data_IF_794721148913
#
_entry.id   IF_794721148913
#
_cell.length_a   1.000
_cell.length_b   1.000
_cell.length_c   1.000
_cell.angle_alpha   90.00
_cell.angle_beta   90.00
_cell.angle_gamma   90.00
#
_symmetry.space_group_name_H-M   'P 1'
#
loop_
_entity.id
_entity.type
_entity.pdbx_description
1 polymer ?
#
# COMPACT_ATOMS: atom_id res chain seq x y z
N UNK A 1 25.18 76.23 -16.79
CA UNK A 1 26.01 75.67 -15.36
C UNK A 1 24.43 75.16 -15.10
N UNK A 2 25.00 74.24 -15.06
CA UNK A 2 25.47 72.50 -15.29
C UNK A 2 24.64 71.57 -15.20
N UNK A 3 24.85 70.34 -16.41
CA UNK A 3 24.03 69.27 -15.99
C UNK A 3 23.82 68.54 -14.52
N UNK A 4 22.86 67.94 -14.18
CA UNK A 4 22.90 67.58 -12.96
C UNK A 4 22.77 65.66 -13.25
N UNK A 5 24.01 64.94 -13.18
CA UNK A 5 23.75 63.98 -12.67
C UNK A 5 23.07 62.53 -13.46
N UNK A 6 23.98 62.28 -14.83
CA UNK A 6 23.71 60.71 -15.38
C UNK A 6 23.90 59.73 -14.32
N UNK A 7 23.14 58.80 -13.43
CA UNK A 7 23.89 57.36 -12.98
C UNK A 7 22.43 56.39 -12.95
N UNK A 8 22.97 56.11 -13.96
CA UNK A 8 22.11 54.63 -14.45
C UNK A 8 22.63 53.83 -13.64
N UNK A 9 21.13 53.48 -12.63
CA UNK A 9 21.34 51.98 -11.81
C UNK A 9 21.07 51.02 -12.86
N UNK A 10 22.07 50.26 -13.59
CA UNK A 10 22.12 48.96 -13.90
C UNK A 10 21.53 47.90 -12.30
N UNK A 11 20.40 47.54 -12.19
CA UNK A 11 19.41 46.80 -11.70
C UNK A 11 19.67 45.77 -12.20
N UNK A 12 21.06 44.99 -12.01
CA UNK A 12 20.76 43.57 -12.38
C UNK A 12 19.87 42.56 -11.81
N UNK A 13 18.70 42.57 -12.50
CA UNK A 13 17.44 41.22 -12.56
C UNK A 13 18.42 40.06 -12.17
N UNK A 14 19.18 39.53 -11.39
CA UNK A 14 19.14 38.22 -11.08
C UNK A 14 17.84 37.09 -11.20
N UNK A 15 17.58 37.13 -12.54
CA UNK A 15 16.96 36.33 -12.00
C UNK A 15 17.30 34.69 -11.43
N UNK A 16 17.46 34.27 -10.45
CA UNK A 16 17.11 33.61 -9.44
C UNK A 16 15.66 32.66 -9.96
N UNK A 17 15.97 32.01 -11.18
CA UNK A 17 15.48 30.92 -11.79
C UNK A 17 15.47 30.17 -10.15
N UNK A 18 14.72 30.57 -9.12
CA UNK A 18 13.75 29.59 -9.01
C UNK A 18 14.02 28.30 -9.93
N UNK A 19 14.34 27.22 -9.67
CA UNK A 19 13.69 25.85 -10.22
C UNK A 19 12.36 25.55 -9.91
N UNK A 20 10.80 25.91 -10.72
CA UNK A 20 10.12 25.75 -10.28
C UNK A 20 10.07 23.91 -9.84
N UNK A 21 10.07 23.78 -8.44
CA UNK A 21 10.08 22.83 -8.07
C UNK A 21 8.66 22.07 -8.18
N UNK A 22 8.89 21.32 -9.14
CA UNK A 22 7.87 20.58 -9.66
C UNK A 22 7.24 19.32 -8.57
N UNK A 23 5.54 20.01 -8.51
CA UNK A 23 4.83 19.30 -7.62
C UNK A 23 4.55 17.89 -8.55
N UNK A 24 5.58 16.75 -8.07
CA UNK A 24 5.62 15.93 -8.29
C UNK A 24 6.27 14.54 -7.34
N UNK A 25 6.21 14.81 -6.24
CA UNK A 25 6.21 13.45 -5.15
C UNK A 25 4.82 13.04 -4.93
N UNK A 26 4.59 12.12 -6.75
CA UNK A 26 3.42 11.27 -5.87
C UNK A 26 4.29 10.39 -5.55
N UNK A 27 4.16 10.29 -3.67
CA UNK A 27 4.51 8.97 -2.96
C UNK A 27 4.58 7.87 -3.40
N UNK A 28 4.87 7.07 -4.39
CA UNK A 28 4.68 6.13 -4.39
C UNK A 28 5.00 4.78 -3.53
N UNK A 29 4.12 3.97 -3.47
CA UNK A 29 3.64 3.34 -2.32
C UNK A 29 4.61 2.56 -1.47
N UNK A 30 4.90 2.27 -0.52
CA UNK A 30 6.23 1.08 -0.22
C UNK A 30 5.92 0.25 -1.45
N UNK A 31 6.71 -0.57 -2.16
CA UNK A 31 6.68 -1.86 -2.96
C UNK A 31 5.97 -3.02 -2.09
N UNK A 32 5.92 -3.11 -0.87
CA UNK A 32 4.88 -4.33 -0.39
C UNK A 32 3.32 -3.83 -0.25
N UNK A 33 3.26 -2.16 -0.23
CA UNK A 33 1.42 -1.59 -0.11
C UNK A 33 1.22 -2.51 -1.93
N UNK A 34 -0.35 -3.03 -2.03
CA UNK A 34 -0.67 -3.11 -2.85
C UNK A 34 -1.13 -1.91 -3.85
N UNK A 35 -0.42 -1.47 -4.98
CA UNK A 35 -1.00 -0.45 -6.17
C UNK A 35 -2.51 -0.47 -6.07
N UNK A 36 -2.79 0.63 -6.66
CA UNK A 36 -4.72 1.31 -6.39
C UNK A 36 -4.59 0.56 -8.05
N UNK A 37 -5.96 -0.28 -7.87
CA UNK A 37 -6.42 -1.04 -9.02
C UNK A 37 -7.76 0.02 -9.89
N UNK A 38 -7.97 -0.76 -10.74
CA UNK A 38 -8.41 -0.22 -11.61
C UNK A 38 -10.38 -0.23 -11.09
N UNK A 39 -10.78 -0.77 -10.30
CA UNK A 39 -12.23 -0.53 -9.27
C UNK A 39 -12.54 0.32 -9.22
N UNK A 40 -13.77 1.09 -9.76
CA UNK A 40 -14.59 2.04 -8.61
C UNK A 40 -13.95 2.28 -7.12
N UNK A 41 -13.82 3.37 -6.60
CA UNK A 41 -13.72 3.34 -4.96
C UNK A 41 -15.14 2.78 -4.35
N UNK A 42 -16.10 3.26 -5.39
CA UNK A 42 -17.52 2.37 -4.45
C UNK A 42 -17.55 1.23 -4.30
N UNK A 43 -17.13 0.35 -5.40
CA UNK A 43 -16.85 -0.73 -5.03
C UNK A 43 -15.93 -1.35 -4.00
N UNK A 44 -14.93 -1.06 -3.85
CA UNK A 44 -14.11 -1.12 -2.56
C UNK A 44 -14.30 -1.01 -1.68
N UNK A 45 -15.38 0.63 -1.21
CA UNK A 45 -16.15 0.48 -0.39
C UNK A 45 -17.22 -0.05 0.34
N UNK A 46 -18.03 -0.51 -0.81
CA UNK A 46 -19.17 -1.97 -1.16
C UNK A 46 -18.57 -3.27 -0.48
N UNK A 47 -17.19 -3.44 -0.71
CA UNK A 47 -16.65 -4.93 -0.67
C UNK A 47 -15.63 -5.09 0.83
N UNK A 48 -15.18 -3.59 1.04
CA UNK A 48 -15.02 -3.29 2.72
C UNK A 48 -16.28 -3.69 3.79
N UNK A 49 -17.67 -2.84 3.40
CA UNK A 49 -18.44 -2.61 4.45
C UNK A 49 -18.99 -4.42 4.56
N UNK A 50 -19.11 -5.24 3.69
CA UNK A 50 -19.85 -6.43 3.37
C UNK A 50 -18.56 -7.33 4.22
N UNK A 51 -17.00 -7.39 4.05
CA UNK A 51 -16.47 -7.37 4.96
C UNK A 51 -16.11 -7.66 6.33
N UNK A 52 -16.40 -6.27 6.56
CA UNK A 52 -16.42 -5.88 8.19
C UNK A 52 -17.61 -6.80 8.65
N UNK A 53 -19.08 -6.71 8.20
CA UNK A 53 -19.80 -8.11 8.48
C UNK A 53 -19.65 -8.84 8.55
N UNK A 54 -18.43 -9.16 8.04
CA UNK A 54 -18.42 -10.73 8.13
C UNK A 54 -17.31 -11.26 9.30
N UNK A 55 -16.51 -10.53 9.42
CA UNK A 55 -15.19 -10.54 9.96
C UNK A 55 -14.61 -9.62 11.35
N UNK A 56 -16.03 -8.34 11.52
CA UNK A 56 -15.73 -7.82 12.55
C UNK A 56 -15.19 -8.68 13.66
N UNK A 57 -16.03 -9.50 14.23
CA UNK A 57 -15.51 -10.13 15.89
C UNK A 57 -13.99 -10.93 15.77
N UNK A 58 -13.43 -10.71 14.61
CA UNK A 58 -12.29 -11.65 14.41
C UNK A 58 -10.80 -10.84 14.05
N UNK A 59 -11.36 -9.29 14.11
CA UNK A 59 -10.05 -8.96 13.22
C UNK A 59 -8.86 -8.49 14.36
N UNK A 60 -9.56 -7.99 15.56
CA UNK A 60 -8.83 -7.60 16.51
C UNK A 60 -7.52 -8.89 17.16
N UNK A 61 -7.90 -10.27 16.85
CA UNK A 61 -6.84 -11.14 17.05
C UNK A 61 -5.91 -10.91 15.71
N UNK A 62 -6.46 -10.71 14.71
CA UNK A 62 -5.33 -10.79 13.48
C UNK A 62 -4.51 -9.42 13.67
N UNK A 63 -5.45 -8.15 14.26
CA UNK A 63 -3.91 -7.14 14.40
C UNK A 63 -3.34 -7.17 15.35
N UNK A 64 -3.53 -8.07 16.67
CA UNK A 64 -2.64 -8.36 17.62
C UNK A 64 -1.46 -9.11 17.05
N UNK A 65 -1.93 -10.14 15.82
CA UNK A 65 -0.47 -10.81 14.90
C UNK A 65 -0.05 -10.09 14.44
N UNK A 66 -0.41 -9.05 14.10
CA UNK A 66 0.47 -7.74 12.87
C UNK A 66 1.20 -6.84 14.02
N UNK A 67 0.81 -7.00 15.37
CA UNK A 67 1.68 -6.25 16.54
C UNK A 67 2.75 -7.19 17.14
N UNK A 68 2.67 -8.40 16.86
CA UNK A 68 3.31 -9.52 18.04
C UNK A 68 4.86 -8.97 18.17
N UNK A 69 5.00 -8.75 19.30
CA UNK A 69 6.65 -7.95 19.69
C UNK A 69 6.81 -6.17 20.07
N UNK A 70 5.63 -6.03 19.53
CA UNK A 70 5.23 -4.34 19.89
C UNK A 70 5.42 -3.90 21.49
N UNK A 71 5.97 -2.94 21.70
CA UNK A 71 5.57 -2.49 22.94
C UNK A 71 4.17 -2.12 23.48
N UNK A 72 3.47 -1.23 22.28
CA UNK A 72 2.34 -0.70 22.70
C UNK A 72 1.05 -1.26 21.94
N UNK A 73 1.46 -2.96 21.92
CA UNK A 73 -0.11 -3.72 21.16
C UNK A 73 -1.14 -2.91 21.23
N UNK A 74 -1.87 -3.40 22.70
CA UNK A 74 -3.23 -2.75 22.50
C UNK A 74 -3.75 -1.32 22.01
N UNK A 75 -2.73 -0.59 21.88
CA UNK A 75 -3.02 0.69 21.43
C UNK A 75 -2.87 1.30 20.49
N UNK A 76 -2.48 0.34 19.35
CA UNK A 76 -2.09 0.03 18.30
C UNK A 76 -3.49 -0.72 17.41
N UNK A 77 -3.66 -1.66 18.28
CA UNK A 77 -4.72 -2.39 17.80
C UNK A 77 -6.51 -2.04 18.30
N UNK A 78 -6.37 -0.76 19.32
CA UNK A 78 -7.03 0.06 19.54
C UNK A 78 -7.69 0.98 18.28
N UNK A 79 -6.34 1.56 17.73
CA UNK A 79 -6.67 2.83 17.05
C UNK A 79 -6.66 2.18 15.89
N UNK A 80 -6.48 0.67 14.96
CA UNK A 80 -6.91 0.07 13.95
C UNK A 80 -8.35 -0.04 14.22
N UNK A 81 -9.40 -0.56 14.85
CA UNK A 81 -10.19 -0.83 15.52
C UNK A 81 -11.14 0.33 15.29
N UNK A 82 -10.91 1.16 15.51
CA UNK A 82 -11.59 2.56 15.90
C UNK A 82 -11.60 3.31 14.10
N UNK A 83 -10.22 3.30 13.55
CA UNK A 83 -10.21 3.27 12.57
C UNK A 83 -11.16 2.33 11.68
N UNK A 84 -11.36 1.52 11.45
CA UNK A 84 -12.36 0.37 10.86
C UNK A 84 -13.93 0.65 11.05
N UNK A 85 -14.23 0.98 12.74
CA UNK A 85 -15.45 1.07 12.64
C UNK A 85 -15.82 2.81 12.07
N UNK A 86 -15.06 3.72 12.00
CA UNK A 86 -15.14 5.06 11.44
C UNK A 86 -15.29 4.99 10.31
N UNK A 87 -14.89 3.99 9.33
CA UNK A 87 -14.56 3.85 7.96
C UNK A 87 -15.53 3.01 7.90
N UNK A 88 -16.48 2.30 8.28
CA UNK A 88 -17.32 1.26 8.05
C UNK A 88 -18.89 2.61 8.31
N UNK A 89 -18.83 2.96 9.52
CA UNK A 89 -19.97 4.43 9.47
C UNK A 89 -19.76 5.13 8.23
N UNK A 90 -18.88 5.57 7.64
CA UNK A 90 -18.73 6.23 6.58
C UNK A 90 -19.35 5.28 5.02
N UNK A 91 -19.50 4.38 5.32
CA UNK A 91 -19.78 3.31 4.08
C UNK A 91 -20.94 3.24 4.32
N UNK A 92 -21.71 2.68 5.26
CA UNK A 92 -23.14 2.69 5.99
C UNK A 92 -23.80 4.07 5.37
N UNK A 93 -22.98 5.46 5.98
CA UNK A 93 -23.44 6.30 5.64
C UNK A 93 -24.20 6.91 3.97
N UNK A 94 -23.06 5.96 3.00
CA UNK A 94 -23.15 5.85 1.49
C UNK A 94 -23.72 4.87 1.16
N UNK A 95 -23.89 3.55 1.34
CA UNK A 95 -25.26 3.00 1.50
C UNK A 95 -26.90 3.30 2.03
N UNK A 96 -27.32 4.22 2.70
CA UNK A 96 -28.30 4.59 2.81
C UNK A 96 -28.70 5.99 1.98
N UNK A 97 -27.42 6.69 1.43
CA UNK A 97 -27.67 7.60 0.57
C UNK A 97 -28.67 7.56 -0.57
N UNK A 98 -29.79 8.11 -0.84
CA UNK A 98 -30.29 7.92 -1.99
C UNK A 98 -29.58 8.33 -3.55
N UNK A 99 -28.50 9.26 -3.24
CA UNK A 99 -27.97 9.63 -4.09
C UNK A 99 -26.99 8.16 -5.09
N UNK A 100 -26.55 6.87 -4.09
CA UNK A 100 -26.25 5.81 -4.71
C UNK A 100 -26.77 4.89 -4.21
N UNK A 101 -26.16 3.91 -4.99
CA UNK A 101 -26.96 2.77 -4.87
C UNK A 101 -26.61 1.81 -3.51
N UNK A 102 -27.34 0.99 -3.22
CA UNK A 102 -27.80 -0.15 -2.04
C UNK A 102 -27.55 -1.09 -2.33
N UNK A 103 -26.94 -1.41 -3.55
CA UNK A 103 -27.33 -2.74 -4.41
C UNK A 103 -26.02 -3.64 -4.12
N UNK A 104 -25.93 -4.84 -3.69
CA UNK A 104 -24.97 -5.71 -3.04
C UNK A 104 -24.34 -5.09 -2.05
N UNK A 105 -24.29 -4.35 -1.26
CA UNK A 105 -24.16 -4.35 0.10
C UNK A 105 -25.37 -5.38 1.04
N UNK A 106 -24.31 -5.97 1.79
CA UNK A 106 -25.04 -6.74 3.22
C UNK A 106 -26.56 -6.16 3.77
N UNK A 107 -27.48 -6.59 3.99
CA UNK A 107 -28.52 -6.51 4.76
C UNK A 107 -28.80 -6.84 5.83
N UNK A 108 -28.13 -8.42 6.37
CA UNK A 108 -28.53 -8.94 7.70
C UNK A 108 -26.93 -9.53 7.93
N UNK A 109 -26.58 -10.11 9.21
CA UNK A 109 -25.43 -10.98 9.39
C UNK A 109 -25.84 -11.90 8.74
N UNK A 110 -26.77 -13.00 8.68
CA UNK A 110 -27.08 -14.06 7.73
C UNK A 110 -26.17 -14.24 6.41
N UNK A 111 -26.26 -12.57 5.98
CA UNK A 111 -26.14 -12.79 4.50
C UNK A 111 -24.65 -12.59 4.08
N UNK A 112 -23.99 -11.70 5.75
CA UNK A 112 -22.80 -11.47 5.93
C UNK A 112 -21.84 -12.61 5.85
N UNK A 113 -22.37 -13.66 6.10
CA UNK A 113 -21.61 -14.80 6.23
C UNK A 113 -21.42 -15.50 4.49
N UNK A 114 -22.50 -15.25 4.31
CA UNK A 114 -22.17 -15.57 2.68
C UNK A 114 -21.16 -14.78 1.64
N UNK A 115 -20.46 -13.72 2.62
CA UNK A 115 -20.03 -12.70 2.07
C UNK A 115 -18.46 -13.40 1.05
N UNK A 116 -17.84 -13.59 0.02
CA UNK A 116 -16.45 -14.11 -0.08
C UNK A 116 -15.26 -13.12 0.57
N UNK A 117 -14.12 -13.78 0.25
CA UNK A 117 -13.41 -13.11 1.49
C UNK A 117 -12.87 -13.18 2.36
N UNK A 118 -11.46 -12.65 2.64
CA UNK A 118 -11.04 -13.14 4.55
C UNK A 118 -10.21 -11.53 4.34
N UNK A 119 -9.24 -11.84 5.66
CA UNK A 119 -8.68 -10.32 6.39
C UNK A 119 -7.92 -10.05 5.42
N UNK A 120 -6.69 -10.45 4.40
CA UNK A 120 -6.10 -10.22 3.47
C UNK A 120 -7.32 -9.20 2.02
N UNK A 121 -8.14 -9.64 1.97
CA UNK A 121 -8.93 -9.37 1.09
C UNK A 121 -9.83 -7.38 1.82
N UNK A 122 -9.75 -7.72 3.45
CA UNK A 122 -9.91 -6.57 4.07
C UNK A 122 -9.46 -5.30 4.17
N UNK A 123 -7.89 -5.87 4.40
CA UNK A 123 -7.03 -5.07 4.62
C UNK A 123 -6.25 -4.73 2.51
N UNK A 124 -6.79 -4.98 1.64
CA UNK A 124 -6.76 -4.83 0.44
C UNK A 124 -7.76 -3.75 0.27
N UNK A 125 -8.68 -3.78 0.57
CA UNK A 125 -10.12 -2.81 0.80
C UNK A 125 -9.90 -1.35 1.52
N UNK A 126 -9.53 -1.91 2.34
CA UNK A 126 -8.52 -0.33 3.31
C UNK A 126 -7.61 0.07 2.14
N UNK A 127 -6.63 0.01 1.97
CA UNK A 127 -5.56 0.39 1.08
C UNK A 127 -6.28 0.70 -0.77
N UNK A 128 -7.34 0.32 -0.99
CA UNK A 128 -7.74 0.54 -2.57
C UNK A 128 -8.57 1.87 -2.02
N UNK A 129 -9.31 2.03 -1.07
CA UNK A 129 -10.50 3.62 -0.13
C UNK A 129 -9.05 4.62 -0.20
N UNK A 130 -7.89 4.17 0.85
CA UNK A 130 -6.74 5.01 1.13
C UNK A 130 -6.60 5.74 -0.10
N UNK A 131 -6.14 4.74 -1.16
CA UNK A 131 -5.34 5.51 -2.46
C UNK A 131 -6.39 6.13 -3.51
N UNK A 132 -7.56 5.56 -3.62
CA UNK A 132 -8.58 6.45 -4.81
C UNK A 132 -9.23 7.27 -3.99
N UNK A 133 -9.34 7.90 -2.18
CA UNK A 133 -9.69 8.82 -1.67
C UNK A 133 -8.58 9.56 -1.81
N UNK A 134 -7.79 9.74 -1.51
CA UNK A 134 -6.46 10.76 -2.19
C UNK A 134 -6.33 11.09 -3.76
N UNK A 135 -6.35 10.26 -4.51
CA UNK A 135 -6.51 10.32 -5.40
C UNK A 135 -7.68 11.45 -5.67
N UNK A 136 -8.82 11.01 -5.51
CA UNK A 136 -10.14 12.02 -5.47
C UNK A 136 -9.70 13.55 -5.18
N UNK A 137 -9.07 13.37 -4.11
CA UNK A 137 -8.90 14.78 -3.33
C UNK A 137 -7.89 15.68 -3.75
N UNK A 138 -6.68 14.82 -4.38
CA UNK A 138 -5.93 15.53 -5.38
C UNK A 138 -6.55 15.86 -6.41
N UNK A 139 -7.24 15.47 -7.63
CA UNK A 139 -7.98 15.86 -8.48
C UNK A 139 -9.03 16.90 -7.48
N UNK A 140 -9.59 16.89 -6.83
CA UNK A 140 -10.40 18.21 -6.07
C UNK A 140 -9.83 19.21 -6.64
N UNK A 141 -8.47 19.32 -5.72
CA UNK A 141 -7.26 20.52 -5.33
C UNK A 141 -7.07 20.81 -6.68
N UNK A 142 -6.65 20.24 -7.55
CA UNK A 142 -6.60 20.88 -8.80
C UNK A 142 -7.10 21.16 -9.59
N UNK A 143 -9.08 20.61 -9.57
CA UNK A 143 -9.83 21.27 -10.61
C UNK A 143 -10.21 22.89 -9.77
N UNK A 144 -10.29 23.32 -8.20
CA UNK A 144 -10.61 23.97 -7.53
C UNK A 144 -9.33 24.38 -6.92
N UNK A 145 -8.48 25.25 -7.46
CA UNK A 145 -7.44 25.64 -6.71
C UNK A 145 -8.44 26.40 -5.33
N UNK A 146 -8.06 26.83 -4.40
CA UNK A 146 -8.40 27.89 -3.28
C UNK A 146 -9.81 27.47 -3.23
N UNK A 147 -10.40 26.35 -3.53
CA UNK A 147 -11.67 26.08 -3.08
C UNK A 147 -13.17 27.06 -4.59
N UNK A 148 -12.18 27.55 -5.28
CA UNK A 148 -13.08 27.73 -6.45
C UNK A 148 -13.53 26.97 -7.41
N UNK A 149 -14.52 26.88 -7.81
CA UNK A 149 -15.65 26.58 -8.53
C UNK A 149 -15.97 26.73 -10.08
N UNK A 150 -15.40 26.08 -11.20
CA UNK A 150 -15.64 26.63 -12.57
C UNK A 150 -16.37 25.97 -12.78
N UNK A 151 -17.38 25.86 -14.37
CA UNK A 151 -18.13 25.55 -14.88
C UNK A 151 -16.79 23.97 -15.58
N UNK A 152 -15.76 24.25 -16.23
CA UNK A 152 -14.67 23.88 -16.91
C UNK A 152 -14.46 22.28 -16.10
N UNK A 153 -14.63 22.56 -14.44
CA UNK A 153 -14.06 22.39 -13.29
C UNK A 153 -14.81 21.16 -12.74
N UNK A 154 -16.15 21.85 -12.49
CA UNK A 154 -17.15 20.73 -12.59
C UNK A 154 -17.56 19.84 -13.15
N UNK A 155 -17.48 20.15 -14.60
CA UNK A 155 -17.79 19.04 -16.01
C UNK A 155 -16.49 18.38 -15.64
N UNK A 156 -15.09 18.44 -15.55
CA UNK A 156 -14.20 17.56 -15.09
C UNK A 156 -14.53 16.63 -14.25
N UNK A 157 -14.72 17.54 -12.95
CA UNK A 157 -14.42 16.46 -11.84
C UNK A 157 -15.99 15.61 -11.94
N UNK A 158 -16.57 15.90 -12.78
CA UNK A 158 -18.35 14.97 -12.94
C UNK A 158 -17.78 13.42 -13.31
N UNK A 159 -16.68 13.93 -14.37
CA UNK A 159 -16.43 13.13 -15.39
C UNK A 159 -15.55 12.15 -14.49
N UNK A 160 -14.52 12.56 -14.04
CA UNK A 160 -13.04 11.44 -13.27
C UNK A 160 -14.08 10.72 -11.73
N UNK A 161 -15.28 11.53 -10.89
CA UNK A 161 -15.86 10.84 -10.48
C UNK A 161 -16.53 9.65 -10.99
N UNK A 162 -17.61 9.69 -12.02
CA UNK A 162 -18.01 8.86 -13.04
C UNK A 162 -17.01 7.55 -13.24
N UNK A 163 -15.68 8.29 -13.73
CA UNK A 163 -14.76 6.82 -14.24
C UNK A 163 -13.95 6.39 -13.18
N UNK A 164 -13.62 6.92 -11.79
CA UNK A 164 -13.01 6.18 -10.73
C UNK A 164 -13.54 6.34 -9.26
N UNK A 165 -14.82 6.71 -9.53
CA UNK A 165 -15.45 6.47 -8.13
C UNK A 165 -17.00 6.06 -8.02
N UNK A 166 -17.92 6.14 -8.19
CA UNK A 166 -19.06 5.80 -8.94
C UNK A 166 -19.38 6.19 -9.92
N UNK A 167 -19.86 4.97 -10.82
CA UNK A 167 -20.11 5.22 -11.88
C UNK A 167 -21.95 5.73 -12.08
N UNK A 168 -22.52 6.95 -11.64
CA UNK A 168 -23.79 7.53 -11.78
C UNK A 168 -23.26 8.79 -11.63
N UNK A 169 -24.64 9.55 -12.22
CA UNK A 169 -24.59 11.10 -12.16
C UNK A 169 -25.52 11.85 -11.40
N UNK A 170 -26.32 11.05 -10.78
CA UNK A 170 -26.86 11.09 -9.08
C UNK A 170 -26.11 12.07 -8.09
N UNK A 171 -25.08 11.86 -7.57
CA UNK A 171 -24.45 12.48 -6.79
C UNK A 171 -23.88 13.95 -7.54
N UNK A 172 -24.15 15.41 -6.32
CA UNK A 172 -24.04 16.32 -6.36
C UNK A 172 -22.75 17.00 -6.07
N UNK A 173 -22.52 17.85 -6.73
CA UNK A 173 -20.87 18.46 -6.42
C UNK A 173 -20.62 18.41 -5.26
N UNK A 174 -21.23 18.71 -3.81
CA UNK A 174 -20.86 18.63 -2.26
C UNK A 174 -20.23 17.26 -2.33
N UNK A 175 -21.39 16.35 -2.77
CA UNK A 175 -20.72 14.78 -2.55
C UNK A 175 -19.41 14.52 -3.05
N UNK A 176 -19.32 14.99 -4.34
CA UNK A 176 -17.90 14.82 -5.18
C UNK A 176 -16.98 14.66 -4.79
N UNK A 177 -17.12 16.45 -4.61
CA UNK A 177 -15.49 16.75 -3.99
C UNK A 177 -15.34 16.57 -1.91
N UNK A 178 -16.43 16.28 -1.66
CA UNK A 178 -16.08 15.80 0.15
C UNK A 178 -16.18 14.39 0.33
N UNK A 179 -16.27 13.73 -0.92
CA UNK A 179 -16.61 12.06 -0.28
C UNK A 179 -15.05 11.76 -0.30
N UNK A 180 -13.94 12.11 -0.34
CA UNK A 180 -12.16 11.74 -0.01
C UNK A 180 -11.88 11.81 1.19
N UNK A 181 -12.12 13.19 1.62
CA UNK A 181 -12.03 13.48 2.73
C UNK A 181 -12.83 13.10 4.03
N UNK A 182 -14.38 12.72 3.44
CA UNK A 182 -14.96 12.03 4.14
C UNK A 182 -14.44 10.67 5.27
N UNK A 183 -13.02 9.74 3.84
CA UNK A 183 -12.35 8.70 4.55
C UNK A 183 -11.18 9.27 5.20
N UNK A 184 -10.36 10.20 4.64
CA UNK A 184 -9.02 10.62 4.62
C UNK A 184 -9.30 11.54 6.21
N UNK A 185 -9.86 12.45 6.05
CA UNK A 185 -10.65 13.12 7.89
C UNK A 185 -10.78 12.15 8.35
N UNK A 186 -11.26 10.59 8.37
CA UNK A 186 -11.89 10.06 9.36
C UNK A 186 -11.13 9.66 10.22
N UNK A 187 -11.03 10.19 12.16
CA UNK A 187 -10.39 10.01 12.90
C UNK A 187 -9.91 8.44 12.78
N UNK A 188 -8.62 8.23 13.33
CA UNK A 188 -7.97 6.98 13.13
C UNK A 188 -7.81 6.60 11.94
N UNK A 189 -8.24 6.69 10.99
CA UNK A 189 -7.61 6.15 9.65
C UNK A 189 -6.38 6.08 9.21
N UNK A 190 -5.33 7.22 9.47
CA UNK A 190 -4.28 6.84 9.60
C UNK A 190 -3.87 5.57 10.36
N UNK A 191 -4.56 4.84 11.17
CA UNK A 191 -3.72 3.83 12.27
C UNK A 191 -4.33 2.81 11.73
N UNK A 192 -5.56 2.38 10.70
CA UNK A 192 -6.18 1.33 10.12
C UNK A 192 -5.52 1.26 8.47
N UNK A 193 -4.49 2.35 8.00
CA UNK A 193 -3.88 2.31 6.69
C UNK A 193 -2.57 2.06 7.21
N UNK A 194 -1.79 2.81 8.26
CA UNK A 194 -1.00 2.11 8.48
C UNK A 194 -0.60 0.59 9.18
N UNK A 195 -2.02 -0.14 9.92
CA UNK A 195 -2.07 -1.24 10.21
C UNK A 195 -2.31 -2.06 8.93
N UNK A 196 -3.15 -1.79 7.93
CA UNK A 196 -2.71 -2.64 6.69
C UNK A 196 -1.82 -2.66 6.09
N UNK A 197 -0.93 -1.22 5.96
CA UNK A 197 0.47 -1.24 5.25
C UNK A 197 1.52 -2.33 5.81
N UNK A 198 1.62 -2.66 7.34
CA UNK A 198 2.31 -3.43 7.92
C UNK A 198 1.82 -4.56 7.82
N UNK A 199 0.67 -5.07 7.85
CA UNK A 199 0.13 -6.72 7.61
C UNK A 199 0.72 -7.20 5.96
N UNK A 200 0.97 -6.41 5.11
CA UNK A 200 1.51 -6.43 3.64
C UNK A 200 3.47 -6.00 4.02
N UNK A 201 3.78 -5.64 4.47
CA UNK A 201 5.53 -5.35 5.15
C UNK A 201 5.79 -7.00 5.65
N UNK A 202 5.18 -7.49 6.30
CA UNK A 202 4.88 -8.64 7.31
C UNK A 202 4.78 -10.06 6.43
N UNK A 203 3.58 -9.23 5.29
CA UNK A 203 3.26 -10.52 4.48
C UNK A 203 4.61 -11.17 3.44
N UNK A 204 5.19 -9.67 3.06
CA UNK A 204 6.13 -10.04 2.34
C UNK A 204 7.99 -10.45 3.15
N UNK A 205 7.69 -9.88 3.89
CA UNK A 205 9.13 -10.72 4.45
C UNK A 205 8.88 -11.81 5.35
N UNK A 206 7.61 -12.61 5.16
CA UNK A 206 7.43 -14.10 5.50
C UNK A 206 7.15 -14.99 3.99
N UNK A 207 7.30 -14.31 2.76
CA UNK A 207 7.79 -14.60 1.47
C UNK A 207 6.68 -15.35 1.26
N UNK A 208 5.60 -15.39 0.81
CA UNK A 208 4.03 -15.40 0.56
C UNK A 208 3.78 -17.04 0.92
N UNK A 209 4.57 -17.87 1.79
CA UNK A 209 4.90 -19.23 2.00
C UNK A 209 3.33 -19.93 3.23
N UNK A 210 2.15 -20.11 2.42
CA UNK A 210 1.53 -20.51 3.54
C UNK A 210 2.09 -21.95 3.77
N UNK A 211 2.69 -21.97 5.25
CA UNK A 211 3.13 -23.23 5.83
C UNK A 211 2.73 -23.35 7.30
N UNK A 212 2.15 -23.95 7.82
CA UNK A 212 1.87 -24.18 8.82
C UNK A 212 2.49 -24.78 10.20
N UNK A 213 2.36 -24.01 11.20
CA UNK A 213 3.17 -24.32 12.37
C UNK A 213 4.53 -24.09 12.45
N UNK A 214 5.12 -24.07 12.98
CA UNK A 214 6.89 -24.16 14.11
C UNK A 214 6.21 -24.34 15.75
N UNK A 215 5.37 -25.35 16.01
CA UNK A 215 5.49 -25.68 17.88
C UNK A 215 7.09 -25.89 18.22
N UNK A 216 7.74 -25.34 19.02
CA UNK A 216 8.95 -25.22 19.65
C UNK A 216 9.07 -26.88 20.32
N UNK A 217 10.05 -27.34 19.21
CA UNK A 217 10.13 -29.12 20.66
C UNK A 217 11.52 -28.52 20.76
N UNK A 218 11.49 -28.84 22.07
CA UNK A 218 11.97 -28.62 23.22
C UNK A 218 12.90 -30.62 23.50
N UNK A 219 14.00 -30.24 22.99
CA UNK A 219 14.63 -31.67 22.97
C UNK A 219 16.14 -31.97 23.23
N UNK A 220 16.84 -33.11 23.86
CA UNK A 220 18.00 -32.22 24.34
C UNK A 220 19.19 -33.06 23.24
N UNK A 221 20.10 -33.12 23.30
CA UNK A 221 21.25 -33.44 22.76
C UNK A 221 21.84 -35.16 23.08
N UNK A 222 22.04 -35.89 22.09
CA UNK A 222 22.99 -36.92 22.56
C UNK A 222 22.33 -38.46 22.03
N UNK A 223 22.71 -38.92 20.76
CA UNK A 223 23.18 -40.25 20.69
C UNK A 223 24.28 -40.78 21.48
N UNK A 224 24.81 -41.53 21.23
CA UNK A 224 24.62 -43.15 20.57
C UNK A 224 24.47 -44.69 21.05
N UNK A 225 24.35 -45.71 19.51
CA UNK A 225 24.20 -46.93 19.85
C UNK A 225 23.62 -48.09 18.80
N UNK A 226 24.08 -48.43 18.29
CA UNK A 226 24.57 -49.32 16.79
C UNK A 226 23.74 -50.86 17.26
N UNK A 227 23.05 -51.00 16.34
CA UNK A 227 21.95 -52.37 16.05
C UNK A 227 22.46 -52.94 14.17
N UNK A 228 22.78 -53.92 14.08
CA UNK A 228 22.59 -54.61 12.10
C UNK A 228 21.37 -55.34 12.00
N UNK A 229 21.81 -54.99 10.35
CA UNK A 229 20.80 -56.08 9.55
C UNK A 229 19.78 -56.66 9.46
N UNK A 230 18.62 -56.30 8.37
CA UNK A 230 19.53 -57.46 7.24
C UNK A 230 18.94 -56.93 5.80
N UNK A 231 19.11 -57.22 4.39
CA UNK A 231 18.74 -57.53 3.37
C UNK A 231 17.26 -58.56 2.91
N UNK A 232 16.75 -57.70 1.91
CA UNK A 232 16.16 -58.27 0.96
C UNK A 232 16.08 -57.32 -0.27
N UNK A 233 16.26 -57.94 -1.55
CA UNK A 233 15.49 -57.41 -2.88
C UNK A 233 16.01 -59.16 -3.39
N UNK A 234 15.66 -59.41 -5.10
CA UNK A 234 15.01 -58.26 -6.44
C UNK A 234 13.54 -59.13 -7.14
N UNK A 235 13.00 -58.19 -7.98
CA UNK A 235 13.11 -59.02 -8.98
C UNK A 235 12.04 -57.48 -9.68
N UNK A 236 12.11 -56.91 -10.55
CA UNK A 236 12.37 -57.42 -12.27
C UNK A 236 11.50 -58.57 -12.74
N UNK A 237 10.34 -57.58 -13.36
CA UNK A 237 10.30 -56.65 -14.72
C UNK A 237 8.35 -56.95 -15.32
N UNK A 238 8.25 -56.44 -16.84
CA UNK A 238 8.72 -55.68 -17.94
C UNK A 238 7.34 -55.54 -18.59
N UNK A 239 7.58 -54.48 -19.49
CA UNK A 239 6.83 -54.03 -20.74
C UNK A 239 5.81 -53.00 -21.11
N UNK A 240 6.17 -52.61 -22.18
CA UNK A 240 5.33 -51.18 -22.86
C UNK A 240 4.84 -51.47 -23.62
N UNK A 241 3.76 -51.52 -24.76
CA UNK A 241 4.67 -50.25 -25.77
C UNK A 241 3.65 -49.64 -26.28
N UNK A 242 3.80 -48.67 -26.81
CA UNK A 242 3.18 -47.35 -27.74
C UNK A 242 3.12 -47.28 -29.15
N UNK A 243 2.91 -46.60 -30.08
CA UNK A 243 2.83 -45.92 -31.47
C UNK A 243 2.25 -44.87 -31.37
N UNK A 244 3.25 -43.54 -32.01
CA UNK A 244 3.96 -43.71 -33.08
C UNK A 244 3.47 -42.61 -33.88
N UNK A 245 4.19 -41.70 -34.88
CA UNK A 245 4.44 -40.81 -35.74
C UNK A 245 4.38 -40.99 -37.25
N UNK A 246 4.49 -39.70 -38.11
CA UNK A 246 5.38 -39.25 -38.38
C UNK A 246 5.58 -37.46 -39.00
N UNK A 247 6.42 -36.35 -38.85
CA UNK A 247 6.72 -35.38 -40.06
C UNK A 247 6.10 -34.09 -40.39
N UNK A 248 7.28 -33.23 -40.35
CA UNK A 248 8.41 -33.64 -40.90
C UNK A 248 9.19 -31.57 -40.52
N UNK A 249 10.23 -31.50 -40.68
CA UNK A 249 11.03 -30.33 -40.70
C UNK A 249 11.27 -29.87 -41.99
N UNK A 250 12.16 -28.18 -41.90
CA UNK A 250 13.02 -28.00 -41.37
C UNK A 250 13.32 -26.16 -41.39
N UNK A 251 14.36 -26.00 -40.69
CA UNK A 251 15.25 -25.02 -40.77
C UNK A 251 14.83 -23.43 -40.36
N UNK A 252 15.88 -22.47 -39.92
CA UNK A 252 16.44 -22.15 -39.52
C UNK A 252 17.80 -21.75 -38.55
N UNK A 253 18.95 -21.69 -38.60
CA UNK A 253 19.98 -21.15 -36.96
C UNK A 253 20.81 -20.89 -37.16
N UNK A 254 21.76 -20.00 -36.34
CA UNK A 254 22.95 -19.87 -35.72
C UNK A 254 22.47 -19.47 -34.77
N UNK A 255 23.59 -19.37 -33.79
CA UNK A 255 24.80 -19.65 -32.97
C UNK A 255 25.39 -19.19 -31.65
N UNK A 256 25.70 -19.81 -30.91
CA UNK A 256 26.69 -19.29 -29.64
C UNK A 256 27.90 -18.68 -29.41
N UNK A 257 28.37 -18.21 -28.44
CA UNK A 257 29.15 -17.74 -28.16
C UNK A 257 29.22 -17.07 -26.63
N UNK A 258 29.88 -17.54 -25.19
CA UNK A 258 30.11 -17.18 -24.22
C UNK A 258 31.48 -16.89 -24.32
N UNK A 259 31.87 -15.93 -23.45
CA UNK A 259 33.09 -16.43 -22.04
C UNK A 259 32.70 -15.81 -20.55
N UNK A 260 32.59 -16.82 -20.04
CA UNK A 260 33.76 -17.23 -18.77
C UNK A 260 33.87 -16.82 -17.80
N UNK A 261 34.76 -17.12 -17.22
CA UNK A 261 34.66 -16.70 -15.09
C UNK A 261 35.93 -15.74 -14.53
N UNK A 262 35.84 -15.03 -13.66
CA UNK A 262 36.73 -14.09 -13.15
C UNK A 262 36.32 -14.34 -11.45
N UNK A 263 36.93 -14.80 -10.85
CA UNK A 263 37.11 -14.84 -8.93
C UNK A 263 38.12 -14.31 -8.83
N UNK A 264 38.13 -13.12 -7.66
CA UNK A 264 39.30 -12.35 -7.15
C UNK A 264 38.67 -12.48 -6.19
N UNK A 265 39.19 -13.11 -4.87
CA UNK A 265 38.61 -12.69 -3.41
C UNK A 265 39.79 -11.84 -2.61
N UNK A 266 38.93 -10.67 -2.01
CA UNK A 266 40.60 -10.04 -1.54
C UNK A 266 39.84 -9.11 -0.04
N UNK A 267 40.58 -9.32 0.74
CA UNK A 267 40.69 -8.59 2.20
C UNK A 267 40.09 -7.42 2.05
N UNK A 268 39.05 -7.26 2.83
CA UNK A 268 39.04 -6.43 4.19
C UNK A 268 39.07 -4.36 4.38
N UNK A 269 38.55 -3.72 4.22
CA UNK A 269 38.59 -2.71 4.95
C UNK A 269 37.22 -2.25 5.45
N UNK A 270 36.99 -2.00 6.52
CA UNK A 270 35.95 -1.11 7.04
C UNK A 270 35.72 0.45 6.94
N UNK A 271 34.65 0.46 6.14
CA UNK A 271 34.02 1.88 6.10
C UNK A 271 32.86 2.46 6.27
N UNK A 272 33.05 3.30 7.58
CA UNK A 272 31.87 4.18 8.31
C UNK A 272 30.80 4.64 7.59
N UNK A 273 29.53 4.46 7.88
CA UNK A 273 28.51 5.67 7.25
C UNK A 273 28.53 6.63 7.61
N UNK A 274 29.67 7.88 6.50
CA UNK A 274 28.92 9.10 7.14
C UNK A 274 27.68 9.56 6.42
N UNK A 275 26.75 9.10 6.86
CA UNK A 275 25.57 10.41 6.86
C UNK A 275 25.84 11.98 7.43
N UNK A 276 25.17 12.90 6.42
CA UNK A 276 25.12 14.03 6.97
C UNK A 276 25.08 15.03 7.90
N UNK A 277 26.36 15.72 8.53
CA UNK A 277 26.08 15.80 9.54
C UNK A 277 25.07 17.29 9.97
N UNK A 278 24.66 16.45 11.18
CA UNK A 278 24.28 17.78 12.15
C UNK A 278 24.49 17.29 13.75
N UNK A 279 25.57 17.09 13.78
CA UNK A 279 25.58 17.33 15.44
C UNK A 279 24.86 18.85 16.27
N UNK A 280 23.82 18.26 16.86
CA UNK A 280 22.88 19.01 17.93
C UNK A 280 23.89 19.26 19.04
N UNK A 281 24.99 20.07 19.03
CA UNK A 281 25.46 20.95 20.18
C UNK A 281 25.06 21.74 20.50
N UNK A 282 24.50 21.79 21.35
CA UNK A 282 24.49 23.18 22.69
C UNK A 282 24.15 24.58 22.32
N UNK A 283 22.77 24.64 22.69
CA UNK A 283 22.75 26.17 22.72
C UNK A 283 22.08 26.58 24.16
N UNK A 284 22.42 26.66 24.44
CA UNK A 284 22.75 27.33 26.21
C UNK A 284 22.46 28.82 26.09
N UNK A 285 21.29 29.74 26.68
CA UNK A 285 21.29 30.61 27.34
C UNK A 285 22.41 31.79 26.64
N UNK A 286 21.21 32.98 26.37
CA UNK A 286 21.69 34.11 26.46
C UNK A 286 20.67 35.22 25.72
N UNK A 287 19.95 35.82 25.36
CA UNK A 287 20.14 37.11 26.35
C UNK A 287 18.62 37.45 26.77
N UNK A 288 18.35 37.44 28.62
CA UNK A 288 17.52 38.77 28.65
C UNK A 288 17.95 39.74 28.80
N UNK A 289 17.21 41.03 28.62
CA UNK A 289 17.86 42.35 27.85
C UNK A 289 17.47 42.98 26.80
N UNK A 290 16.56 44.33 26.72
CA UNK A 290 15.90 45.23 27.83
C UNK A 290 15.40 46.02 26.63
N UNK A 291 14.17 46.42 27.78
CA UNK A 291 13.39 47.47 27.17
C UNK A 291 12.32 47.20 25.72
#
# INVERSE_FOLDING_TARGET
VLTFLMTAVCCALSFVSCAEENPQSIETPPAYVPVASSSLLYDDIRTFYNLMGKLYDGVNEEFKKIFAGESNVDELVKGANDGLVRMKKVAESLKDDPRFTSEGFITSPELAKAVDGDFEALMYSVIQIYHKSVALNNEVNRLFPNSTETDEGIKAMKKYFKEKVFNSDKPDNKVIVGLGDSFVKAEDFDSIVRTAAEYYKKKQANGGSSTVERTPSTGDSAAPGGGQSSEARPSEGSGTPQPGAPGADPAQGTGAQSPSAGNLNGKQAGSSFTFGGLTVATLCYFVLSAF
#
